data_IF_498945557366
#
_entry.id   IF_498945557366
#
_cell.length_a   1.000
_cell.length_b   1.000
_cell.length_c   1.000
_cell.angle_alpha   90.00
_cell.angle_beta   90.00
_cell.angle_gamma   90.00
#
_symmetry.space_group_name_H-M   'P 1'
#
loop_
_entity.id
_entity.type
_entity.pdbx_description
1 polymer ?
#
# COMPACT_ATOMS: atom_id res chain seq x y z
N UNK A 1 12.17 42.30 -1.19
CA UNK A 1 13.53 41.28 -0.19
C UNK A 1 12.91 40.38 -0.11
N UNK A 2 13.08 39.40 -0.90
CA UNK A 2 12.41 37.96 -0.93
C UNK A 2 13.25 37.61 0.43
N UNK A 3 13.11 37.11 1.16
CA UNK A 3 13.27 36.00 2.26
C UNK A 3 13.65 34.52 1.36
N UNK A 4 14.77 34.29 1.63
CA UNK A 4 14.91 32.38 1.29
C UNK A 4 14.77 31.70 2.74
N UNK A 5 13.35 30.86 2.22
CA UNK A 5 12.81 29.97 3.57
C UNK A 5 14.51 29.10 4.22
N UNK A 6 13.95 29.36 5.53
CA UNK A 6 14.72 28.35 6.45
C UNK A 6 15.60 27.22 5.73
N UNK A 7 16.49 26.62 6.42
CA UNK A 7 17.47 25.03 5.99
C UNK A 7 16.37 24.18 6.49
N UNK A 8 16.24 23.07 5.67
CA UNK A 8 15.31 22.05 6.27
C UNK A 8 16.09 21.38 7.32
N UNK A 9 15.33 21.08 8.60
CA UNK A 9 15.73 20.63 9.73
C UNK A 9 16.88 19.17 9.29
N UNK A 10 18.34 18.55 9.75
CA UNK A 10 18.87 17.46 9.10
C UNK A 10 18.06 16.21 9.77
N UNK A 11 17.80 15.24 8.98
CA UNK A 11 17.06 13.81 9.44
C UNK A 11 17.95 13.26 10.42
N UNK A 12 16.53 13.04 11.51
CA UNK A 12 17.37 12.44 12.67
C UNK A 12 18.10 10.93 12.55
N UNK A 13 18.98 10.85 13.25
CA UNK A 13 19.45 8.93 12.85
C UNK A 13 19.21 8.28 13.68
N UNK A 14 17.97 8.33 14.09
CA UNK A 14 17.04 7.89 14.96
C UNK A 14 16.22 7.74 14.44
N UNK A 15 14.89 6.47 13.71
CA UNK A 15 13.47 6.88 13.54
C UNK A 15 12.69 6.05 14.84
N UNK A 16 12.14 7.08 15.52
CA UNK A 16 11.22 6.59 16.64
C UNK A 16 10.31 6.16 15.70
N UNK A 17 10.17 4.34 15.84
CA UNK A 17 8.87 4.01 15.36
C UNK A 17 7.13 4.59 15.27
N UNK A 18 6.53 5.36 14.64
CA UNK A 18 5.08 5.41 15.01
C UNK A 18 4.45 4.33 15.55
N UNK A 19 4.71 3.81 16.66
CA UNK A 19 4.07 2.63 17.33
C UNK A 19 3.29 3.31 18.23
N UNK A 20 3.30 4.21 18.67
CA UNK A 20 2.66 4.89 19.87
C UNK A 20 0.69 4.94 19.26
N UNK A 21 0.20 4.12 19.07
CA UNK A 21 -1.02 4.04 19.19
C UNK A 21 -1.49 3.14 17.89
N UNK A 22 -0.91 2.74 16.66
CA UNK A 22 -1.47 1.38 16.13
C UNK A 22 -1.94 -0.04 16.23
N UNK A 23 -1.12 -0.25 17.61
CA UNK A 23 -1.17 -1.34 18.45
C UNK A 23 -2.77 -1.63 18.67
N UNK A 24 -3.52 -1.68 18.23
CA UNK A 24 -4.87 -2.93 19.29
C UNK A 24 -5.82 -3.21 18.51
N UNK A 25 -5.85 -3.62 16.89
CA UNK A 25 -6.70 -4.17 15.92
C UNK A 25 -6.01 -5.89 15.56
N UNK A 26 -6.32 -6.64 16.39
CA UNK A 26 -5.95 -8.07 15.88
C UNK A 26 -6.00 -8.40 14.82
N UNK A 27 -5.00 -8.74 14.30
CA UNK A 27 -4.90 -8.57 12.68
C UNK A 27 -4.93 -10.22 12.61
N UNK A 28 -6.23 -10.66 11.63
CA UNK A 28 -6.47 -11.55 11.68
C UNK A 28 -5.06 -12.40 11.37
N UNK A 29 -5.04 -14.14 11.68
CA UNK A 29 -4.05 -15.13 11.33
C UNK A 29 -4.10 -15.11 9.88
N UNK A 30 -3.50 -15.32 9.20
CA UNK A 30 -3.95 -15.42 7.68
C UNK A 30 -2.59 -16.22 7.05
N UNK A 31 -1.73 -16.83 7.51
CA UNK A 31 -0.38 -17.40 6.32
C UNK A 31 -1.29 -18.24 5.90
N UNK A 32 -2.21 -19.50 5.23
CA UNK A 32 -3.02 -19.87 4.60
C UNK A 32 -3.69 -19.22 3.47
N UNK A 33 -3.60 -17.95 4.08
CA UNK A 33 -4.56 -16.84 2.42
C UNK A 33 -3.24 -16.49 1.37
N UNK A 34 -2.18 -16.23 1.44
CA UNK A 34 -1.76 -15.52 0.52
C UNK A 34 -1.64 -16.32 -0.35
N UNK A 35 -0.92 -17.40 -0.60
CA UNK A 35 -1.26 -18.64 -2.01
C UNK A 35 -2.43 -18.59 -2.64
N UNK A 36 -3.80 -18.54 -1.55
CA UNK A 36 -5.11 -18.38 -2.50
C UNK A 36 -5.65 -17.36 -2.80
N UNK A 37 -5.13 -16.00 -2.40
CA UNK A 37 -5.29 -14.76 -2.84
C UNK A 37 -4.31 -14.34 -4.59
N UNK A 38 -2.85 -14.98 -4.27
CA UNK A 38 -2.19 -15.29 -5.62
C UNK A 38 -3.11 -15.39 -6.69
N UNK A 39 -3.47 -16.49 -6.43
CA UNK A 39 -3.86 -17.70 -7.62
C UNK A 39 -5.57 -16.75 -8.12
N UNK A 40 -6.39 -17.08 -6.89
CA UNK A 40 -7.96 -16.17 -6.93
C UNK A 40 -8.14 -15.02 -7.37
N UNK A 41 -7.10 -14.25 -6.90
CA UNK A 41 -7.14 -12.52 -7.51
C UNK A 41 -6.59 -12.43 -8.19
N UNK A 42 -4.79 -12.17 -8.23
CA UNK A 42 -4.04 -11.94 -9.06
C UNK A 42 -3.52 -13.03 -10.37
N UNK A 43 -4.27 -14.31 -10.44
CA UNK A 43 -4.25 -15.41 -11.83
C UNK A 43 -2.90 -15.93 -11.26
N UNK A 44 -1.52 -16.20 -10.60
CA UNK A 44 -0.39 -16.10 -10.62
C UNK A 44 -0.56 -17.67 -9.66
N UNK A 45 0.18 -18.53 -10.04
CA UNK A 45 0.51 -19.50 -9.68
C UNK A 45 1.72 -19.55 -9.07
N UNK A 46 2.70 -19.12 -8.84
CA UNK A 46 3.59 -19.15 -7.81
C UNK A 46 4.22 -17.67 -7.71
N UNK A 47 4.81 -17.25 -6.34
CA UNK A 47 5.70 -16.38 -5.94
C UNK A 47 6.73 -16.02 -6.85
N UNK A 48 7.05 -14.82 -7.03
CA UNK A 48 8.57 -14.69 -7.73
C UNK A 48 9.65 -14.94 -6.87
N UNK A 49 10.46 -14.94 -6.82
CA UNK A 49 11.84 -14.69 -5.82
C UNK A 49 12.03 -13.38 -5.17
N UNK A 50 11.90 -13.62 -3.43
CA UNK A 50 11.39 -12.52 -2.94
C UNK A 50 10.22 -11.84 -2.78
N UNK A 51 9.17 -12.07 -3.05
CA UNK A 51 8.11 -11.65 -3.19
C UNK A 51 7.35 -12.44 -1.86
N UNK A 52 7.62 -13.63 -1.38
CA UNK A 52 6.65 -14.32 -0.83
C UNK A 52 7.65 -14.18 0.92
N UNK A 53 8.94 -13.84 1.31
CA UNK A 53 9.03 -13.45 1.75
C UNK A 53 9.07 -11.79 2.32
N UNK A 54 8.53 -11.01 1.49
CA UNK A 54 8.44 -9.73 1.84
C UNK A 54 6.81 -9.78 2.30
N UNK A 55 6.29 -10.84 1.69
CA UNK A 55 4.67 -10.48 1.57
C UNK A 55 4.59 -11.21 3.52
N UNK A 56 5.50 -12.25 3.97
CA UNK A 56 5.14 -12.80 4.97
C UNK A 56 5.69 -12.22 6.09
N UNK A 57 6.78 -11.08 5.68
CA UNK A 57 7.29 -10.18 6.91
C UNK A 57 6.14 -8.99 7.02
N UNK A 58 5.47 -8.54 5.80
CA UNK A 58 4.33 -7.38 5.86
C UNK A 58 3.21 -8.50 6.73
N UNK A 59 2.87 -9.30 6.25
CA UNK A 59 1.86 -9.84 7.48
C UNK A 59 1.99 -10.21 8.84
N UNK A 60 3.37 -10.18 9.26
CA UNK A 60 3.68 -10.47 10.84
C UNK A 60 3.57 -9.30 11.19
N UNK A 61 3.77 -7.89 10.56
CA UNK A 61 3.43 -6.67 10.68
C UNK A 61 4.26 -5.95 11.17
N UNK A 62 5.87 -6.58 10.22
CA UNK A 62 6.83 -5.67 10.42
C UNK A 62 7.29 -4.52 9.44
N UNK A 63 7.63 -3.77 9.47
CA UNK A 63 8.42 -2.97 8.57
C UNK A 63 9.29 -3.45 7.36
N UNK A 64 9.42 -3.00 6.16
CA UNK A 64 10.30 -3.51 5.22
C UNK A 64 10.28 -2.25 4.39
N UNK A 65 11.85 -2.03 4.08
CA UNK A 65 12.19 -1.42 2.60
C UNK A 65 12.57 -2.65 1.40
N UNK A 66 12.18 -2.66 0.56
CA UNK A 66 11.95 -3.71 -1.07
C UNK A 66 13.12 -2.43 -2.20
N UNK A 67 13.96 -3.43 -2.28
CA UNK A 67 14.33 -2.86 -3.34
C UNK A 67 14.51 -4.22 -4.15
N UNK A 68 14.01 -4.28 -5.70
CA UNK A 68 13.42 -4.91 -6.88
C UNK A 68 13.67 -4.21 -8.26
N UNK A 69 14.29 -4.77 -9.17
CA UNK A 69 14.24 -4.73 -10.11
C UNK A 69 12.49 -4.16 -11.11
N UNK A 70 12.54 -2.83 -12.03
CA UNK A 70 11.32 -2.77 -12.57
C UNK A 70 10.42 -4.44 -13.04
N UNK A 71 9.31 -4.68 -12.84
CA UNK A 71 9.20 -5.49 -13.91
C UNK A 71 9.13 -6.68 -12.72
N UNK A 72 9.77 -6.93 -11.79
CA UNK A 72 10.11 -7.98 -10.64
C UNK A 72 8.44 -7.68 -9.93
N UNK A 73 7.10 -7.19 -9.60
CA UNK A 73 6.11 -7.20 -9.42
C UNK A 73 6.24 -6.78 -7.57
N UNK A 74 7.20 -5.77 -7.38
CA UNK A 74 6.93 -4.98 -6.37
C UNK A 74 5.46 -4.36 -5.56
N UNK A 75 5.32 -4.18 -6.37
CA UNK A 75 3.60 -3.62 -6.19
C UNK A 75 2.61 -5.35 -5.31
N UNK A 76 2.88 -6.68 -5.84
CA UNK A 76 2.08 -7.69 -5.15
C UNK A 76 2.59 -7.27 -3.60
N UNK A 77 3.69 -6.74 -3.26
CA UNK A 77 4.27 -7.40 -2.07
C UNK A 77 3.54 -6.55 -1.10
N UNK A 78 2.72 -5.34 -2.04
CA UNK A 78 2.24 -4.39 -0.82
C UNK A 78 0.40 -4.80 -1.26
N UNK A 79 0.19 -4.77 -2.35
CA UNK A 79 -1.38 -5.20 -2.47
C UNK A 79 -2.09 -6.67 -2.00
N UNK A 80 -1.28 -7.67 -2.29
CA UNK A 80 -1.27 -9.41 -1.57
C UNK A 80 -1.86 -9.12 0.00
N UNK A 81 -0.49 -8.62 0.51
CA UNK A 81 -0.76 -8.80 2.00
C UNK A 81 -2.04 -8.02 2.67
N UNK A 82 -2.14 -6.23 2.34
CA UNK A 82 -3.07 -5.25 2.45
C UNK A 82 -4.42 -5.70 1.82
N UNK A 83 -4.58 -6.99 0.88
CA UNK A 83 -6.07 -8.01 0.45
C UNK A 83 -6.23 -8.77 1.56
N UNK A 84 -5.05 -9.67 1.97
CA UNK A 84 -4.99 -10.76 2.90
C UNK A 84 -5.76 -9.76 4.87
N UNK A 85 -4.45 -8.89 4.32
CA UNK A 85 -5.21 -8.72 5.77
C UNK A 85 -6.44 -7.93 6.34
N UNK A 86 -7.44 -7.72 5.23
CA UNK A 86 -8.63 -6.82 5.24
C UNK A 86 -8.26 -5.36 5.43
N UNK A 87 -9.54 -4.73 5.88
CA UNK A 87 -9.52 -3.21 5.95
C UNK A 87 -8.96 -2.31 4.83
N UNK A 88 -8.50 -0.84 4.89
CA UNK A 88 -8.35 -0.44 3.47
C UNK A 88 -6.61 -0.12 4.00
N UNK A 89 -5.67 -0.45 2.78
CA UNK A 89 -4.40 -0.01 2.50
C UNK A 89 -3.91 1.44 1.94
N UNK A 90 -3.47 2.23 2.46
CA UNK A 90 -2.88 3.91 1.89
C UNK A 90 -1.76 3.13 1.16
N UNK A 91 -1.57 3.51 -0.08
CA UNK A 91 -0.12 3.04 -1.27
C UNK A 91 -0.30 5.09 -1.36
N UNK A 92 1.08 5.44 -1.28
CA UNK A 92 1.68 6.33 -1.33
C UNK A 92 2.57 6.35 -3.01
N UNK A 93 1.93 7.55 -4.05
CA UNK A 93 2.75 7.47 -5.25
C UNK A 93 2.94 8.88 -5.90
N UNK A 94 4.50 8.89 -6.32
CA UNK A 94 4.33 10.52 -6.77
C UNK A 94 4.01 10.62 -8.13
N UNK A 95 3.52 9.33 -8.78
CA UNK A 95 2.70 9.66 -10.40
C UNK A 95 1.72 9.67 -10.53
N UNK A 96 0.74 10.54 -11.00
CA UNK A 96 -0.49 10.27 -11.15
C UNK A 96 -1.00 9.78 -12.29
N UNK A 97 -0.44 9.48 -12.96
CA UNK A 97 -0.60 8.41 -13.99
C UNK A 97 -0.28 6.92 -13.36
N UNK A 98 0.70 6.42 -12.99
CA UNK A 98 0.70 5.35 -12.24
C UNK A 98 -0.28 4.81 -10.95
N UNK A 99 -0.87 6.01 -10.41
CA UNK A 99 -2.00 5.84 -9.48
C UNK A 99 -3.26 5.77 -10.08
N UNK A 100 -3.99 6.52 -11.44
CA UNK A 100 -4.92 5.66 -12.36
C UNK A 100 -4.83 4.03 -12.67
N UNK A 101 -3.91 3.97 -13.16
CA UNK A 101 -3.01 2.91 -13.69
C UNK A 101 -3.26 1.55 -12.91
N UNK A 102 -2.98 1.82 -11.71
CA UNK A 102 -3.06 0.82 -10.64
C UNK A 102 -4.05 0.58 -9.74
N UNK A 103 -5.28 1.67 -9.65
CA UNK A 103 -6.35 1.59 -9.45
C UNK A 103 -7.40 0.78 -10.96
N UNK A 104 -7.14 1.34 -11.86
CA UNK A 104 -8.07 0.27 -12.70
C UNK A 104 -7.47 -1.00 -13.13
N UNK A 105 -6.03 -1.00 -12.69
CA UNK A 105 -5.70 -2.32 -12.33
C UNK A 105 -6.66 -3.36 -11.47
N UNK A 106 -6.47 -2.57 -10.20
CA UNK A 106 -7.15 -3.34 -9.08
C UNK A 106 -8.98 -3.77 -9.25
N UNK A 107 -9.46 -2.09 -9.89
CA UNK A 107 -10.55 -2.90 -10.19
C UNK A 107 -11.32 -3.20 -11.06
N UNK A 108 -10.49 -3.87 -12.04
CA UNK A 108 -10.63 -5.14 -12.60
C UNK A 108 -10.53 -6.01 -12.35
N UNK A 109 -9.49 -6.39 -11.41
CA UNK A 109 -9.97 -7.22 -10.11
C UNK A 109 -10.96 -7.65 -9.77
N UNK A 110 -11.38 -6.75 -9.84
CA UNK A 110 -12.96 -6.69 -8.82
C UNK A 110 -12.28 -6.45 -7.16
N UNK A 111 -11.78 -5.92 -7.16
CA UNK A 111 -10.86 -4.90 -5.96
C UNK A 111 -11.17 -3.93 -5.54
N UNK A 112 -11.85 -3.43 -4.75
CA UNK A 112 -11.89 -2.07 -4.46
C UNK A 112 -11.01 -1.26 -3.89
N UNK A 113 -10.85 -0.20 -4.80
CA UNK A 113 -9.44 0.70 -4.68
C UNK A 113 -10.01 1.78 -5.41
N UNK A 114 -9.69 3.15 -4.82
CA UNK A 114 -9.46 4.49 -5.43
C UNK A 114 -8.51 5.14 -5.27
N UNK A 115 -8.31 6.65 -5.86
CA UNK A 115 -7.01 7.22 -5.88
C UNK A 115 -7.52 8.97 -5.34
N UNK A 116 -6.57 9.63 -4.74
CA UNK A 116 -6.75 10.84 -4.71
C UNK A 116 -5.30 12.10 -4.93
N UNK A 117 -5.66 12.77 -5.67
CA UNK A 117 -4.74 13.76 -6.17
C UNK A 117 -5.72 14.92 -7.07
N UNK A 118 -4.70 16.23 -6.76
CA UNK A 118 -5.13 17.39 -7.08
C UNK A 118 -5.85 17.37 -8.54
N UNK A 119 -5.85 16.64 -9.56
CA UNK A 119 -6.36 16.36 -10.84
C UNK A 119 -8.17 16.23 -10.37
N UNK A 120 -8.29 15.62 -9.69
CA UNK A 120 -9.71 14.79 -9.25
C UNK A 120 -10.48 16.51 -8.91
N UNK A 121 -11.78 15.98 -9.61
CA UNK A 121 -13.37 17.32 -8.83
C UNK A 121 -13.23 16.97 -7.23
N UNK A 122 -13.64 18.04 -7.11
CA UNK A 122 -13.98 18.00 -5.47
C UNK A 122 -15.32 16.72 -5.16
N UNK A 123 -16.21 16.56 -5.50
CA UNK A 123 -17.09 15.43 -5.30
C UNK A 123 -16.24 13.93 -5.00
N UNK A 124 -15.57 13.71 -6.45
CA UNK A 124 -14.67 12.21 -6.33
C UNK A 124 -13.67 12.35 -4.93
N UNK A 125 -13.09 12.94 -4.92
CA UNK A 125 -12.32 13.28 -3.68
C UNK A 125 -12.87 13.26 -2.77
N UNK A 126 -14.36 14.19 -2.14
CA UNK A 126 -14.83 13.64 -1.20
C UNK A 126 -15.67 12.31 -1.19
N UNK A 127 -15.88 11.67 -2.15
CA UNK A 127 -16.41 10.29 -2.02
C UNK A 127 -15.48 9.34 -1.82
N UNK A 128 -14.67 9.22 -2.42
CA UNK A 128 -13.38 8.41 -1.89
C UNK A 128 -12.95 8.51 -0.72
N UNK A 129 -12.79 10.32 0.42
CA UNK A 129 -12.36 10.07 1.69
C UNK A 129 -13.60 9.23 2.50
N UNK A 130 -14.78 9.86 2.13
CA UNK A 130 -16.02 9.15 2.92
C UNK A 130 -16.16 7.79 2.63
N UNK A 131 -15.53 6.85 1.67
CA UNK A 131 -15.55 5.67 1.62
C UNK A 131 -14.53 4.89 2.61
N UNK A 132 -13.11 5.61 2.12
CA UNK A 132 -11.98 5.36 3.05
C UNK A 132 -12.18 5.06 4.57
N UNK A 133 -12.74 6.16 5.33
CA UNK A 133 -13.57 6.41 6.82
C UNK A 133 -14.54 5.17 7.10
N UNK A 134 -15.25 4.31 6.25
CA UNK A 134 -16.57 3.81 6.56
C UNK A 134 -15.29 2.00 6.57
N UNK A 135 -14.47 2.14 6.23
CA UNK A 135 -13.80 0.56 6.16
C UNK A 135 -13.85 -0.06 5.01
#
# INVERSE_FOLDING_TARGET
MTQEPPPLPPFPDEFEPVSRGLASRPWKDGDQTLPILLHGVFGHTQFRPHQEEVCQAVMAGDDAVVVMPTGAGKSLCYQLPGLAKGGSTLVISPLIALMEDQVATLQRLGIAADRLHSGRDRESSFQTSQAWRRG
#
